data_IF_011828148036
#
_entry.id   IF_011828148036
#
_cell.length_a   1.000
_cell.length_b   1.000
_cell.length_c   1.000
_cell.angle_alpha   90.00
_cell.angle_beta   90.00
_cell.angle_gamma   90.00
#
_symmetry.space_group_name_H-M   'P 1'
#
loop_
_entity.id
_entity.type
_entity.pdbx_description
1 polymer ?
#
# COMPACT_ATOMS: atom_id res chain seq x y z
N UNK A 1 -3.27 -0.23 -1.47
CA UNK A 1 -4.49 0.70 -0.60
C UNK A 1 -5.56 -0.54 -0.73
N UNK A 2 -5.95 -0.71 -2.44
CA UNK A 2 -7.65 -1.45 -2.06
C UNK A 2 -7.72 -2.61 -1.01
N UNK A 3 -6.70 -3.85 -1.32
CA UNK A 3 -6.19 -4.62 0.08
C UNK A 3 -6.51 -4.54 1.67
N UNK A 4 -6.14 -2.66 1.87
CA UNK A 4 -6.39 -2.49 3.40
C UNK A 4 -7.85 -1.92 3.63
N UNK A 5 -8.01 -1.10 2.09
CA UNK A 5 -9.57 -1.20 2.88
C UNK A 5 -10.23 -2.00 2.74
N UNK A 6 -10.40 -3.27 2.13
CA UNK A 6 -10.88 -4.25 1.54
C UNK A 6 -10.73 -5.09 3.40
N UNK A 7 -9.91 -4.92 4.39
CA UNK A 7 -9.67 -6.02 5.31
C UNK A 7 -9.93 -4.85 6.34
N UNK A 8 -9.79 -3.57 6.29
CA UNK A 8 -10.55 -2.68 7.26
C UNK A 8 -11.66 -2.38 7.29
N UNK A 9 -12.84 -3.30 6.01
CA UNK A 9 -14.15 -3.04 5.85
C UNK A 9 -14.67 -1.51 5.84
N UNK A 10 -13.84 -0.85 4.91
CA UNK A 10 -14.43 0.50 4.87
C UNK A 10 -14.76 0.26 3.20
N UNK A 11 -14.46 -0.81 2.03
CA UNK A 11 -14.84 -1.22 0.84
C UNK A 11 -15.53 -2.23 1.50
N UNK A 12 -16.43 -3.06 0.24
CA UNK A 12 -16.29 -4.31 0.21
C UNK A 12 -16.46 -4.85 -1.36
N UNK A 13 -16.36 -5.75 -1.53
CA UNK A 13 -15.82 -6.14 -3.60
C UNK A 13 -17.37 -5.18 -4.35
N UNK A 14 -18.64 -5.44 -3.48
CA UNK A 14 -19.59 -4.57 -4.31
C UNK A 14 -19.82 -3.37 -4.02
N UNK A 15 -18.87 -2.71 -2.99
CA UNK A 15 -18.90 -1.01 -3.42
C UNK A 15 -19.22 -0.60 -4.46
N UNK A 16 -19.82 0.61 -4.94
CA UNK A 16 -19.67 1.00 -6.14
C UNK A 16 -19.92 2.59 -5.73
N UNK A 17 -19.27 3.31 -6.73
CA UNK A 17 -19.26 4.42 -6.96
C UNK A 17 -19.54 5.05 -8.20
N UNK A 18 -20.45 6.47 -8.74
CA UNK A 18 -20.27 7.18 -10.06
C UNK A 18 -19.29 8.10 -10.37
N UNK A 19 -17.80 7.89 -10.97
CA UNK A 19 -17.25 8.62 -10.98
C UNK A 19 -17.64 9.83 -12.49
N UNK A 20 -17.63 10.94 -12.51
CA UNK A 20 -17.81 12.06 -13.18
C UNK A 20 -16.29 12.73 -13.97
N UNK A 21 -15.59 12.36 -13.23
CA UNK A 21 -13.76 12.57 -13.68
C UNK A 21 -13.48 13.36 -12.48
N UNK A 22 -14.08 13.51 -11.42
CA UNK A 22 -13.35 14.19 -10.14
C UNK A 22 -14.06 13.65 -9.06
N UNK A 23 -13.37 13.92 -7.49
CA UNK A 23 -14.54 14.17 -6.61
C UNK A 23 -14.28 14.97 -5.83
N UNK A 24 -14.99 15.59 -4.76
CA UNK A 24 -15.15 16.99 -3.98
C UNK A 24 -14.90 16.16 -2.44
N UNK A 25 -14.44 17.04 -2.02
CA UNK A 25 -13.85 17.08 -0.73
C UNK A 25 -15.44 17.20 -0.05
N UNK A 26 -16.50 16.31 0.87
CA UNK A 26 -17.08 16.84 1.57
C UNK A 26 -16.87 17.75 2.76
N UNK A 27 -17.87 19.46 2.66
CA UNK A 27 -17.61 20.35 3.00
C UNK A 27 -16.72 21.03 3.01
N UNK A 28 -16.70 21.04 1.60
CA UNK A 28 -15.70 21.75 0.65
C UNK A 28 -15.71 21.90 -0.92
N UNK A 29 -15.44 23.34 -1.28
CA UNK A 29 -15.37 23.24 -2.81
C UNK A 29 -14.07 23.04 -3.42
N UNK A 30 -13.33 22.31 -2.65
CA UNK A 30 -11.70 21.77 -3.20
C UNK A 30 -12.31 20.33 -3.93
N UNK A 31 -12.15 20.41 -5.37
CA UNK A 31 -12.56 19.02 -5.92
C UNK A 31 -10.48 18.56 -6.68
N UNK A 32 -10.77 17.46 -6.81
CA UNK A 32 -9.46 15.87 -7.17
C UNK A 32 -9.88 15.52 -8.64
N UNK A 33 -9.06 15.55 -9.22
CA UNK A 33 -9.40 15.51 -10.84
C UNK A 33 -9.29 13.76 -11.10
N UNK A 34 -9.48 13.01 -11.65
CA UNK A 34 -9.30 11.84 -11.89
C UNK A 34 -8.74 12.26 -13.58
N UNK A 35 -7.48 11.10 -13.84
CA UNK A 35 -6.78 11.02 -14.97
C UNK A 35 -7.93 11.28 -16.07
N UNK A 36 -8.98 10.53 -16.26
CA UNK A 36 -9.92 10.63 -17.35
C UNK A 36 -10.69 11.79 -17.25
N UNK A 37 -10.82 12.53 -18.64
CA UNK A 37 -11.58 13.62 -17.89
C UNK A 37 -13.04 13.46 -17.93
N UNK A 38 -13.83 12.87 -18.52
CA UNK A 38 -15.13 12.48 -17.95
C UNK A 38 -15.84 11.40 -17.45
N UNK A 39 -14.75 10.98 -16.08
CA UNK A 39 -14.84 9.42 -15.30
C UNK A 39 -14.81 8.56 -15.76
N UNK A 40 -15.31 7.02 -15.30
CA UNK A 40 -14.94 6.01 -15.43
C UNK A 40 -16.44 5.60 -15.50
N UNK A 41 -17.27 6.35 -15.19
CA UNK A 41 -19.02 5.97 -15.05
C UNK A 41 -19.26 4.86 -13.76
N UNK A 42 -19.69 4.07 -13.41
CA UNK A 42 -19.79 3.36 -12.29
C UNK A 42 -18.36 2.64 -12.20
N UNK A 43 -18.06 2.29 -11.25
CA UNK A 43 -16.50 1.92 -10.57
C UNK A 43 -17.09 1.38 -9.62
N UNK A 44 -16.57 -0.44 -9.25
CA UNK A 44 -16.18 -0.70 -8.04
C UNK A 44 -15.07 -1.54 -8.00
N UNK A 45 -14.03 -1.46 -7.28
CA UNK A 45 -12.62 -1.90 -6.55
C UNK A 45 -11.99 -2.46 -7.59
N UNK A 46 -12.42 -3.36 -8.15
CA UNK A 46 -11.97 -4.53 -9.51
C UNK A 46 -11.44 -3.43 -10.83
N UNK A 47 -13.09 -2.92 -11.29
CA UNK A 47 -12.55 -1.84 -12.48
C UNK A 47 -11.79 -0.63 -11.95
N UNK A 48 -11.76 -0.23 -10.43
CA UNK A 48 -10.65 0.76 -10.20
C UNK A 48 -9.47 0.35 -10.29
N UNK A 49 -9.17 -0.65 -9.95
CA UNK A 49 -7.82 -1.21 -10.28
C UNK A 49 -7.48 -1.20 -11.91
N UNK A 50 -8.09 -1.89 -12.63
CA UNK A 50 -8.28 -2.54 -13.54
C UNK A 50 -7.81 -1.16 -14.66
N UNK A 51 -8.87 0.17 -14.75
CA UNK A 51 -8.32 1.75 -15.12
C UNK A 51 -7.82 2.34 -14.65
N UNK A 52 -6.90 2.09 -13.79
CA UNK A 52 -6.66 2.94 -12.40
C UNK A 52 -7.36 4.08 -12.21
N UNK A 53 -8.55 4.03 -11.38
CA UNK A 53 -9.40 5.11 -11.40
C UNK A 53 -9.08 5.64 -10.43
N UNK A 54 -8.58 6.96 -10.46
CA UNK A 54 -8.27 7.96 -9.18
C UNK A 54 -9.36 8.38 -8.62
N UNK A 55 -10.84 8.52 -8.92
CA UNK A 55 -11.87 9.23 -7.88
C UNK A 55 -12.11 7.91 -7.43
N UNK A 56 -12.30 6.94 -7.69
CA UNK A 56 -12.51 5.84 -6.41
C UNK A 56 -11.36 5.42 -5.35
N UNK A 57 -10.26 6.09 -5.09
CA UNK A 57 -8.93 5.88 -4.35
C UNK A 57 -9.29 6.69 -3.34
N UNK A 58 -9.82 8.12 -3.96
CA UNK A 58 -9.73 9.56 -3.30
C UNK A 58 -10.67 9.15 -2.46
N UNK A 59 -11.84 8.60 -2.42
CA UNK A 59 -13.42 8.04 -1.86
C UNK A 59 -12.21 7.46 -0.54
N UNK A 60 -11.93 6.22 -1.29
CA UNK A 60 -11.63 5.19 -0.49
C UNK A 60 -10.21 5.75 0.77
N UNK A 61 -9.43 6.64 0.25
CA UNK A 61 -8.54 7.52 1.71
C UNK A 61 -9.26 8.36 2.77
N UNK A 62 -10.94 8.80 1.98
CA UNK A 62 -11.59 9.85 2.93
C UNK A 62 -12.15 9.15 3.97
N UNK A 63 -12.88 7.82 3.36
CA UNK A 63 -13.38 7.17 4.41
C UNK A 63 -12.26 6.07 5.31
N UNK A 64 -11.34 5.93 4.75
CA UNK A 64 -9.90 5.16 5.51
C UNK A 64 -9.70 6.40 6.93
N UNK A 65 -9.82 7.19 6.16
CA UNK A 65 -8.66 8.38 6.85
C UNK A 65 -6.90 8.12 7.10
N UNK A 66 -6.32 9.61 7.30
CA UNK A 66 -4.85 9.11 7.61
C UNK A 66 -4.16 7.83 8.33
N UNK A 67 -4.70 8.27 9.75
CA UNK A 67 -4.38 7.23 10.79
C UNK A 67 -4.26 5.33 10.37
N UNK A 68 -5.47 5.22 9.71
CA UNK A 68 -5.40 3.86 9.50
C UNK A 68 -4.75 3.45 8.00
N UNK A 69 -4.46 4.83 6.89
CA UNK A 69 -4.14 4.64 5.60
C UNK A 69 -2.83 4.25 6.13
N UNK A 70 -2.14 5.57 6.77
CA UNK A 70 -0.75 5.22 7.12
C UNK A 70 -0.25 4.22 7.77
N UNK A 71 -0.87 3.46 8.76
CA UNK A 71 -0.71 2.32 9.67
C UNK A 71 -0.43 1.41 8.54
N UNK A 72 -2.00 1.20 7.91
CA UNK A 72 -2.26 -0.13 6.84
C UNK A 72 -1.16 0.27 5.67
N UNK A 73 -0.55 1.12 5.00
CA UNK A 73 1.01 1.34 4.27
C UNK A 73 2.01 1.18 4.80
N UNK A 74 2.09 1.32 5.91
CA UNK A 74 3.20 0.99 7.22
C UNK A 74 3.88 -0.39 7.07
N UNK A 75 2.70 -1.24 7.18
CA UNK A 75 2.86 -2.55 7.33
C UNK A 75 3.34 -3.40 5.87
N UNK A 76 2.84 -2.44 4.73
CA UNK A 76 3.82 -3.18 3.32
C UNK A 76 4.72 -2.66 3.42
N UNK A 77 5.56 -2.24 4.13
CA UNK A 77 6.74 -1.62 4.29
C UNK A 77 7.38 -0.30 4.08
N UNK A 78 5.81 0.73 3.58
CA UNK A 78 6.34 2.03 3.57
C UNK A 78 7.10 2.85 4.20
N UNK A 79 7.63 3.24 4.01
CA UNK A 79 8.21 4.95 5.69
C UNK A 79 8.69 4.37 6.02
N UNK A 80 9.32 2.75 5.86
CA UNK A 80 10.46 1.63 6.57
C UNK A 80 11.39 1.41 6.27
N UNK A 81 12.62 1.09 6.63
CA UNK A 81 14.11 0.41 5.65
C UNK A 81 13.17 -0.93 5.33
N UNK A 82 13.76 -1.28 4.11
CA UNK A 82 13.17 -2.35 3.93
C UNK A 82 14.22 -3.87 4.19
N UNK A 83 14.95 -3.70 5.46
CA UNK A 83 15.87 -4.59 5.32
C UNK A 83 16.77 -5.18 4.42
N UNK A 84 17.21 -4.74 3.68
CA UNK A 84 18.16 -5.38 2.47
C UNK A 84 19.47 -5.18 3.00
N UNK A 85 20.28 -6.24 3.00
CA UNK A 85 21.67 -6.29 2.73
C UNK A 85 22.45 -5.38 2.39
N UNK A 86 22.31 -3.92 2.58
CA UNK A 86 22.89 -2.73 1.83
C UNK A 86 22.62 -2.28 2.89
N UNK A 87 23.70 -0.82 2.67
CA UNK A 87 23.83 0.25 3.83
C UNK A 87 23.16 1.47 3.06
N UNK A 88 23.73 1.32 1.90
CA UNK A 88 22.92 2.48 1.16
C UNK A 88 21.39 2.61 1.15
N UNK A 89 20.79 2.79 1.88
CA UNK A 89 19.20 3.12 1.82
C UNK A 89 18.85 3.78 2.15
N UNK A 90 17.47 4.26 1.92
CA UNK A 90 16.76 5.69 2.49
C UNK A 90 15.23 5.14 2.07
N UNK A 91 14.28 5.40 3.52
CA UNK A 91 13.33 4.87 3.95
C UNK A 91 11.68 5.79 3.65
N UNK A 92 11.96 6.65 2.46
CA UNK A 92 10.66 7.16 2.23
C UNK A 92 10.12 8.28 2.86
N UNK A 93 9.15 8.50 2.65
CA UNK A 93 8.30 9.14 3.51
C UNK A 93 6.39 8.37 3.37
N UNK A 94 5.93 7.77 4.60
CA UNK A 94 4.54 7.52 4.95
C UNK A 94 4.07 8.54 5.79
N UNK A 95 3.20 9.42 4.96
CA UNK A 95 3.45 10.61 5.71
C UNK A 95 2.09 9.96 7.37
N UNK A 96 2.53 10.60 8.12
CA UNK A 96 1.47 10.58 9.60
C UNK A 96 0.86 12.23 10.19
N UNK A 97 -0.06 12.24 10.33
CA UNK A 97 -0.36 13.33 11.49
C UNK A 97 0.65 13.90 12.57
N UNK A 98 1.44 13.06 12.99
CA UNK A 98 3.00 13.37 13.82
C UNK A 98 3.59 13.96 13.39
N UNK A 99 3.93 13.05 12.06
CA UNK A 99 5.33 13.97 11.06
C UNK A 99 4.40 14.92 10.32
N UNK A 100 3.13 15.45 10.14
CA UNK A 100 3.57 16.51 9.59
C UNK A 100 4.06 17.77 10.62
N UNK A 101 2.72 17.24 12.05
CA UNK A 101 3.07 18.16 13.11
C UNK A 101 4.77 18.69 13.23
N UNK A 102 5.09 17.29 13.33
CA UNK A 102 6.85 17.45 13.32
C UNK A 102 7.41 18.63 12.78
N UNK A 103 7.22 18.12 11.24
CA UNK A 103 8.12 18.80 9.96
C UNK A 103 7.62 19.96 9.75
N UNK A 104 6.51 20.44 9.90
CA UNK A 104 5.74 21.97 9.52
C UNK A 104 5.13 22.59 10.45
N UNK A 105 5.10 22.28 11.65
CA UNK A 105 4.41 22.86 12.62
C UNK A 105 2.71 23.20 12.33
N UNK A 106 2.08 21.92 11.79
CA UNK A 106 0.54 22.41 11.21
C UNK A 106 -0.23 21.26 11.14
N UNK A 107 -1.25 20.99 11.90
CA UNK A 107 -2.15 19.96 11.89
C UNK A 107 -2.37 19.60 10.39
N UNK A 108 -2.58 18.34 10.89
CA UNK A 108 -2.92 17.39 9.62
C UNK A 108 -4.58 18.08 8.95
N UNK A 109 -4.82 17.92 8.15
CA UNK A 109 -6.53 18.57 7.51
C UNK A 109 -6.69 17.56 6.09
N UNK A 110 -8.23 17.58 5.94
CA UNK A 110 -8.51 16.09 5.72
C UNK A 110 -8.12 16.18 4.05
N UNK A 111 -8.18 17.48 3.32
CA UNK A 111 -7.41 17.65 2.53
C UNK A 111 -6.37 17.16 2.14
N UNK A 112 -5.19 16.42 2.81
CA UNK A 112 -3.66 16.47 2.79
C UNK A 112 -4.07 14.82 2.44
N UNK A 113 -5.17 14.01 3.19
CA UNK A 113 -5.53 12.58 3.03
C UNK A 113 -5.57 11.94 1.71
N UNK A 114 -6.39 13.04 0.55
CA UNK A 114 -6.98 12.64 -0.33
C UNK A 114 -6.10 12.14 -1.84
N UNK A 115 -4.82 12.59 -1.70
CA UNK A 115 -3.77 12.72 -2.23
C UNK A 115 -2.64 11.31 -2.18
N UNK A 116 -3.07 10.39 -0.81
CA UNK A 116 -2.06 9.96 -0.57
C UNK A 116 -2.78 8.18 -0.71
N UNK A 117 -4.45 8.94 -1.14
CA UNK A 117 -5.18 7.67 -1.87
C UNK A 117 -4.43 7.07 -3.25
N UNK A 118 -4.00 7.64 -4.09
CA UNK A 118 -3.27 7.42 -5.24
C UNK A 118 -1.59 7.80 -5.14
N UNK A 119 -1.13 7.70 -4.52
CA UNK A 119 0.34 7.30 -4.23
C UNK A 119 1.22 8.75 -4.39
N UNK A 120 -0.05 9.79 -4.10
CA UNK A 120 0.97 11.01 -4.48
C UNK A 120 1.14 12.07 -2.53
N UNK A 121 1.41 13.31 -3.10
CA UNK A 121 1.20 14.42 -1.88
C UNK A 121 2.07 14.20 -1.07
N UNK A 122 2.05 13.58 -0.18
CA UNK A 122 3.32 13.62 1.04
C UNK A 122 4.20 12.08 0.95
N UNK A 123 3.52 11.22 0.16
CA UNK A 123 4.01 9.74 0.34
C UNK A 123 5.30 10.06 -0.94
N UNK A 124 6.30 9.64 -0.53
CA UNK A 124 6.95 8.82 -1.21
C UNK A 124 7.68 7.50 -0.86
N UNK A 125 8.78 6.59 -1.98
CA UNK A 125 8.85 5.45 -1.57
C UNK A 125 10.14 4.81 -2.67
N UNK A 126 10.73 4.61 -1.97
CA UNK A 126 11.88 3.70 -2.70
C UNK A 126 11.70 2.62 -3.82
N UNK A 127 11.63 2.03 -4.82
CA UNK A 127 11.63 1.35 -5.66
C UNK A 127 11.81 -0.52 -5.01
N UNK A 128 13.48 -0.32 -4.27
CA UNK A 128 13.03 -1.65 -2.99
C UNK A 128 11.61 -2.11 -2.19
N UNK A 129 11.10 -0.50 -1.29
CA UNK A 129 9.79 -0.93 -0.62
C UNK A 129 9.06 -1.05 -1.45
N UNK A 130 8.86 -0.47 -2.82
CA UNK A 130 7.78 -1.16 -3.85
C UNK A 130 8.03 -2.90 -4.38
N UNK A 131 9.38 -3.30 -4.33
CA UNK A 131 9.09 -4.48 -4.47
C UNK A 131 8.96 -5.37 -3.10
N UNK A 132 9.50 -4.65 -2.15
CA UNK A 132 9.00 -5.48 -0.64
C UNK A 132 7.29 -5.38 -0.75
N UNK A 133 6.81 -4.40 -1.18
CA UNK A 133 4.74 -4.11 -0.59
C UNK A 133 4.74 -5.30 -2.19
N UNK A 134 4.81 -5.47 -2.99
CA UNK A 134 4.21 -6.32 -4.13
C UNK A 134 4.97 -7.74 -3.64
N UNK A 135 5.85 -8.34 -2.93
CA UNK A 135 6.22 -9.36 -2.51
C UNK A 135 4.79 -10.02 -1.69
N UNK A 136 4.32 -9.23 -0.80
CA UNK A 136 3.91 -8.48 0.65
C UNK A 136 2.25 -9.28 0.06
N UNK A 137 2.03 -8.67 -1.21
CA UNK A 137 0.71 -8.70 -2.11
C UNK A 137 0.68 -10.20 -2.82
N UNK A 138 1.58 -10.51 -3.46
CA UNK A 138 1.81 -11.44 -4.18
C UNK A 138 2.15 -13.20 -2.90
N UNK A 139 2.33 -13.10 -2.22
CA UNK A 139 2.42 -13.71 -0.82
C UNK A 139 1.45 -14.00 0.19
N UNK A 140 0.63 -13.16 -0.20
CA UNK A 140 -0.82 -13.51 0.56
C UNK A 140 -0.52 -13.02 2.12
N UNK A 141 -0.33 -11.30 2.16
CA UNK A 141 0.30 -10.95 3.20
C UNK A 141 1.58 -11.41 4.21
N UNK A 142 2.39 -12.34 3.99
CA UNK A 142 3.01 -13.18 4.39
C UNK A 142 4.39 -11.80 3.77
N UNK A 143 4.94 -11.66 4.95
CA UNK A 143 6.31 -10.61 4.63
C UNK A 143 7.39 -11.04 4.35
N UNK A 144 7.88 -11.02 3.51
CA UNK A 144 9.46 -11.46 2.95
C UNK A 144 10.43 -10.33 2.47
N UNK A 145 11.68 -10.55 3.38
CA UNK A 145 12.44 -9.23 3.16
C UNK A 145 13.28 -9.48 1.95
N UNK A 146 13.57 -8.48 1.12
CA UNK A 146 14.34 -8.75 -0.12
C UNK A 146 15.73 -8.70 0.50
N UNK A 147 16.45 -9.31 -0.16
CA UNK A 147 17.87 -9.99 0.14
C UNK A 147 18.54 -10.72 -0.87
N UNK A 148 20.40 -9.72 -0.76
CA UNK A 148 21.59 -10.44 -2.22
C UNK A 148 22.01 -11.73 -1.74
N UNK A 149 22.00 -12.09 -0.06
CA UNK A 149 22.61 -12.58 0.02
C UNK A 149 21.88 -13.96 0.13
N UNK A 150 22.38 -14.83 -0.77
CA UNK A 150 22.05 -16.44 -0.75
C UNK A 150 22.30 -17.53 0.75
N UNK A 151 23.99 -17.20 0.76
CA UNK A 151 24.42 -18.43 1.64
C UNK A 151 25.92 -17.50 1.67
N UNK A 152 26.37 -17.80 3.06
CA UNK A 152 27.94 -17.60 3.67
C UNK A 152 28.75 -18.79 3.34
N UNK A 153 29.94 -18.98 3.67
CA UNK A 153 30.85 -20.14 3.42
C UNK A 153 31.15 -19.85 4.79
N UNK A 154 31.26 -20.75 6.27
CA UNK A 154 32.22 -20.54 7.13
C UNK A 154 32.61 -22.15 7.70
N UNK A 155 34.17 -22.12 7.67
CA UNK A 155 34.36 -23.15 8.11
C UNK A 155 34.82 -24.83 7.10
N UNK A 156 34.01 -23.83 5.88
CA UNK A 156 33.62 -25.28 4.48
C UNK A 156 32.22 -25.77 4.54
N UNK A 157 31.12 -24.92 5.40
CA UNK A 157 30.00 -25.58 5.70
C UNK A 157 29.17 -24.31 5.12
N UNK A 158 28.13 -24.38 4.06
CA UNK A 158 27.67 -23.59 3.73
C UNK A 158 26.22 -22.77 4.93
N UNK A 159 26.25 -21.61 5.18
CA UNK A 159 25.12 -20.90 5.63
C UNK A 159 24.09 -20.49 5.29
N UNK A 160 22.83 -20.65 5.19
CA UNK A 160 21.89 -19.70 4.29
C UNK A 160 21.28 -18.40 5.15
N UNK A 161 21.15 -17.70 4.54
CA UNK A 161 20.40 -16.76 5.03
C UNK A 161 19.20 -17.00 5.68
N UNK A 162 19.00 -16.38 7.12
CA UNK A 162 17.66 -16.62 7.51
C UNK A 162 16.75 -15.75 7.25
N UNK A 163 15.36 -15.80 6.99
CA UNK A 163 14.71 -14.81 7.22
C UNK A 163 14.07 -14.34 8.36
N UNK A 164 14.11 -13.14 8.69
CA UNK A 164 13.85 -12.48 10.04
C UNK A 164 11.92 -12.84 10.32
N UNK A 165 11.54 -12.98 11.33
CA UNK A 165 10.64 -13.13 12.01
C UNK A 165 9.71 -11.58 11.57
N UNK A 166 9.00 -11.52 10.32
CA UNK A 166 7.81 -9.90 10.65
C UNK A 166 6.23 -11.08 10.01
N UNK A 167 5.86 -10.43 11.20
CA UNK A 167 4.07 -10.63 11.64
C UNK A 167 3.73 -10.55 10.30
N UNK A 168 2.33 -11.33 9.78
CA UNK A 168 1.84 -11.02 8.37
C UNK A 168 0.63 -9.99 8.24
N UNK A 169 1.26 -8.98 6.83
CA UNK A 169 0.01 -7.85 6.49
C UNK A 169 -1.43 -8.87 6.92
N UNK A 170 -2.29 -8.38 7.74
CA UNK A 170 -3.82 -8.75 7.50
C UNK A 170 -4.10 -10.42 7.93
N UNK A 171 -5.36 -10.56 7.79
CA UNK A 171 -5.78 -12.01 7.89
C UNK A 171 -5.15 -12.79 6.28
N UNK A 172 -3.73 -13.84 6.12
CA UNK A 172 -3.96 -14.78 5.36
C UNK A 172 -4.96 -15.70 5.06
N UNK A 173 -6.26 -15.61 5.70
CA UNK A 173 -7.33 -16.64 5.40
C UNK A 173 -8.54 -16.21 5.23
N UNK A 174 -8.50 -14.51 4.89
CA UNK A 174 -9.53 -13.67 4.29
C UNK A 174 -9.85 -13.60 3.22
N UNK A 175 -8.89 -14.33 2.09
CA UNK A 175 -9.50 -14.44 0.99
C UNK A 175 -9.40 -13.42 -0.23
N UNK A 176 -8.71 -12.25 1.05
CA UNK A 176 -9.09 -10.80 0.42
C UNK A 176 -6.74 -11.05 -0.66
N UNK A 177 -6.46 -11.63 0.80
CA UNK A 177 -5.16 -11.83 0.31
C UNK A 177 -4.80 -13.24 -0.05
N UNK A 178 -5.63 -13.79 -0.71
CA UNK A 178 -6.11 -15.30 -0.72
C UNK A 178 -6.50 -16.03 -1.73
N UNK A 179 -6.40 -15.77 -3.48
CA UNK A 179 -6.90 -15.75 -4.51
C UNK A 179 -5.80 -17.10 -5.32
N UNK A 180 -5.00 -17.76 -4.57
CA UNK A 180 -4.28 -18.20 -5.03
C UNK A 180 -4.31 -19.91 -4.72
N UNK A 181 -5.13 -20.87 -5.56
CA UNK A 181 -4.61 -22.83 -5.35
C UNK A 181 -3.25 -23.14 -5.10
N UNK A 182 -3.58 -22.86 -4.13
CA UNK A 182 -1.56 -23.91 -4.36
C UNK A 182 -1.24 -24.79 -5.37
N UNK A 183 -0.85 -24.45 -6.58
CA UNK A 183 -0.42 -24.88 -7.73
C UNK A 183 1.33 -24.64 -6.73
N UNK A 184 1.79 -25.57 -6.26
CA UNK A 184 2.89 -25.86 -6.55
C UNK A 184 3.62 -25.71 -7.71
N UNK A 185 4.12 -24.83 -7.66
CA UNK A 185 5.39 -24.77 -9.10
C UNK A 185 6.62 -25.35 -8.42
N UNK A 186 6.53 -26.48 -8.68
CA UNK A 186 8.06 -27.39 -8.85
C UNK A 186 8.99 -27.14 -9.57
N UNK A 187 9.47 -26.45 -9.48
CA UNK A 187 10.95 -26.12 -9.90
C UNK A 187 11.96 -27.37 -9.90
N UNK A 188 11.42 -28.01 -11.22
CA UNK A 188 12.63 -29.13 -11.40
C UNK A 188 13.89 -28.47 -11.68
#
# INVERSE_FOLDING_TARGET
>A
MAVSALSAGVITRNTTLFDPGWWQLPGSEKRYRDWKKWGHGRLNVTRSLEESADTFFYQVAYDMGIDRLSEWMGKFGYGHYTGIDLAEERSGNMPTREWKQKRFKKPWYQGDTIPVGIGQGYWTATPIQMSKALMILINDGIVKVPHLLMSTAEDGKQVPWVQPHEPPVGDIHSGLLGAGERRYVRCC
#
